data_IF_357255409328
#
_entry.id   IF_357255409328
#
_cell.length_a   1.000
_cell.length_b   1.000
_cell.length_c   1.000
_cell.angle_alpha   90.00
_cell.angle_beta   90.00
_cell.angle_gamma   90.00
#
_symmetry.space_group_name_H-M   'P 1'
#
loop_
_entity.id
_entity.type
_entity.pdbx_description
1 polymer ?
#
# COMPACT_ATOMS: atom_id res chain seq x y z
N UNK A 1 -24.61 -8.33 7.48
CA UNK A 1 -23.12 -8.08 7.02
C UNK A 1 -22.62 -8.06 8.29
N UNK A 2 -21.50 -8.62 8.15
CA UNK A 2 -20.43 -8.54 9.41
C UNK A 2 -20.11 -7.00 9.71
N UNK A 3 -19.66 -7.05 10.56
CA UNK A 3 -19.19 -5.70 11.02
C UNK A 3 -17.63 -5.11 10.85
N UNK A 4 -16.65 -6.18 10.56
CA UNK A 4 -15.40 -6.72 9.93
C UNK A 4 -15.39 -6.14 8.41
N UNK A 5 -16.67 -6.56 7.44
CA UNK A 5 -16.66 -6.62 6.15
C UNK A 5 -16.74 -4.86 6.26
N UNK A 6 -17.73 -3.87 6.76
CA UNK A 6 -17.85 -2.35 6.90
C UNK A 6 -17.17 -2.14 6.69
N UNK A 7 -15.56 -2.05 8.62
CA UNK A 7 -14.67 -1.30 8.18
C UNK A 7 -13.89 -1.89 7.12
N UNK A 8 -13.57 -2.98 6.61
CA UNK A 8 -13.07 -3.29 5.47
C UNK A 8 -12.96 -2.29 4.05
N UNK A 9 -14.64 -2.28 3.67
CA UNK A 9 -15.10 -1.24 2.65
C UNK A 9 -14.69 -0.05 2.88
N UNK A 10 -15.08 0.40 4.32
CA UNK A 10 -14.93 2.41 4.58
C UNK A 10 -13.14 2.30 4.10
N UNK A 11 -12.00 1.45 4.88
CA UNK A 11 -10.88 1.85 4.58
C UNK A 11 -10.54 1.71 3.27
N UNK A 12 -10.80 0.82 2.30
CA UNK A 12 -10.81 0.87 0.85
C UNK A 12 -11.59 1.83 0.29
N UNK A 13 -12.58 2.43 0.65
CA UNK A 13 -13.18 4.14 -0.21
C UNK A 13 -12.60 4.47 0.10
N UNK A 14 -11.88 5.17 1.87
CA UNK A 14 -11.15 6.15 1.84
C UNK A 14 -9.17 6.18 1.44
N UNK A 15 -9.13 4.83 1.34
CA UNK A 15 -7.87 4.57 0.66
C UNK A 15 -7.41 5.18 -1.16
N UNK A 16 -9.16 5.14 -1.41
CA UNK A 16 -9.47 5.39 -2.74
C UNK A 16 -9.83 7.37 -3.00
N UNK A 17 -10.16 7.41 -2.04
CA UNK A 17 -10.28 9.18 -2.28
C UNK A 17 -9.38 9.35 -1.40
N UNK A 18 -8.37 8.91 -1.15
CA UNK A 18 -6.88 9.69 -0.94
C UNK A 18 -6.07 10.41 -2.11
N UNK A 19 -6.23 12.23 -1.79
CA UNK A 19 -4.95 12.31 -3.21
C UNK A 19 -4.57 11.69 -4.19
N UNK A 20 -4.11 11.38 -5.26
CA UNK A 20 -2.84 11.01 -5.71
C UNK A 20 -1.54 11.89 -5.31
N UNK A 21 -0.59 10.67 -4.88
CA UNK A 21 0.83 11.82 -4.69
C UNK A 21 1.23 12.35 -5.22
N UNK A 22 2.16 13.63 -5.20
CA UNK A 22 2.48 14.55 -6.51
C UNK A 22 3.78 14.48 -6.54
N UNK A 23 4.43 13.48 -5.69
CA UNK A 23 5.78 13.26 -5.99
C UNK A 23 6.08 11.59 -5.40
N UNK A 24 7.04 11.18 -6.41
CA UNK A 24 7.69 9.67 -6.47
C UNK A 24 7.84 9.32 -5.02
N UNK A 25 8.56 10.47 -4.79
CA UNK A 25 9.11 10.50 -3.00
C UNK A 25 7.98 9.99 -2.25
N UNK A 26 6.76 11.02 -2.35
CA UNK A 26 5.22 10.55 -1.48
C UNK A 26 4.90 9.36 -2.08
N UNK A 27 4.64 9.01 -3.07
CA UNK A 27 4.23 7.74 -3.65
C UNK A 27 5.20 6.23 -2.55
N UNK A 28 6.50 6.26 -2.61
CA UNK A 28 7.10 5.47 -2.28
C UNK A 28 7.12 5.82 -0.32
N UNK A 29 6.91 7.08 0.15
CA UNK A 29 6.81 6.29 1.10
C UNK A 29 5.26 6.00 2.07
N UNK A 30 4.07 6.32 0.99
CA UNK A 30 2.99 5.72 1.09
C UNK A 30 2.92 3.98 1.35
N UNK A 31 3.67 3.60 -0.22
CA UNK A 31 3.89 1.87 -0.13
C UNK A 31 4.49 1.70 1.17
N UNK A 32 5.42 2.41 1.12
CA UNK A 32 6.49 1.85 2.93
C UNK A 32 5.18 2.18 4.19
N UNK A 33 4.68 2.47 4.23
CA UNK A 33 3.70 2.76 5.54
C UNK A 33 2.90 1.64 4.83
N UNK A 34 2.22 1.59 4.04
CA UNK A 34 0.88 0.26 3.59
C UNK A 34 1.95 -1.13 3.88
N UNK A 35 2.70 -0.89 3.11
CA UNK A 35 3.44 -2.67 3.83
C UNK A 35 3.98 -2.86 4.96
N UNK A 36 4.34 -1.99 5.85
CA UNK A 36 4.67 -2.24 7.87
C UNK A 36 3.44 -2.55 7.86
N UNK A 37 2.68 -1.71 7.70
CA UNK A 37 0.65 -2.34 8.12
C UNK A 37 0.24 -3.56 7.66
N UNK A 38 0.45 -3.91 6.29
CA UNK A 38 0.37 -5.34 5.50
C UNK A 38 1.20 -6.51 6.69
N UNK A 39 2.51 -6.04 6.81
CA UNK A 39 3.49 -7.33 7.67
C UNK A 39 2.97 -7.28 8.69
N UNK A 40 2.34 -5.84 9.92
CA UNK A 40 2.26 -5.88 11.25
C UNK A 40 0.52 -7.02 11.47
N UNK A 41 -0.23 -6.91 9.94
CA UNK A 41 -1.26 -7.32 10.22
C UNK A 41 -1.21 -9.27 9.78
N UNK A 42 0.05 -9.79 9.17
CA UNK A 42 0.64 -11.05 8.80
C UNK A 42 -0.29 -11.04 7.16
N UNK A 43 -0.35 -9.93 6.89
CA UNK A 43 -1.20 -10.11 5.03
C UNK A 43 -0.16 -10.54 4.42
N UNK A 44 -0.07 -11.67 4.17
CA UNK A 44 1.44 -12.10 3.12
C UNK A 44 1.44 -11.33 1.26
N UNK A 45 0.68 -11.89 0.93
CA UNK A 45 0.21 -11.31 -0.31
C UNK A 45 -0.02 -10.00 -0.23
N UNK A 46 -0.68 -9.44 0.27
CA UNK A 46 -0.65 -7.82 0.41
C UNK A 46 1.30 -7.05 0.19
N UNK A 47 1.80 -7.65 1.64
CA UNK A 47 3.00 -7.63 1.82
C UNK A 47 3.94 -7.58 0.59
N UNK A 48 3.60 -8.40 -0.03
CA UNK A 48 4.33 -9.66 -1.68
C UNK A 48 4.55 -8.30 -2.58
N UNK A 49 2.79 -8.33 -2.60
CA UNK A 49 2.35 -7.18 -3.79
C UNK A 49 2.99 -5.48 -3.53
N UNK A 50 3.00 -5.43 -2.41
CA UNK A 50 3.41 -3.95 -2.40
C UNK A 50 5.37 -3.56 -2.31
N UNK A 51 5.75 -5.24 -2.08
CA UNK A 51 7.45 -4.83 -2.20
C UNK A 51 7.43 -4.56 -3.77
N UNK A 52 6.77 -5.49 -4.94
CA UNK A 52 7.03 -5.70 -6.33
C UNK A 52 6.65 -4.17 -7.07
N UNK A 53 5.53 -3.31 -6.16
CA UNK A 53 5.29 -1.61 -6.57
C UNK A 53 6.07 -0.88 -6.08
N UNK A 54 7.16 -1.38 -4.97
CA UNK A 54 7.60 -0.38 -4.34
C UNK A 54 8.92 -0.43 -5.04
N UNK A 55 9.23 -1.90 -5.89
CA UNK A 55 10.64 -2.07 -6.99
C UNK A 55 10.30 -1.57 -8.18
N UNK A 56 9.39 -1.18 -8.38
CA UNK A 56 8.89 -0.93 -9.74
C UNK A 56 9.01 0.47 -9.66
N UNK A 57 8.71 1.71 -8.14
CA UNK A 57 8.76 2.63 -8.26
C UNK A 57 10.42 3.20 -8.17
N UNK A 58 11.78 2.44 -7.94
CA UNK A 58 12.69 2.44 -7.71
C UNK A 58 13.94 2.78 -8.84
N UNK A 59 14.42 3.61 -8.61
CA UNK A 59 14.88 3.66 -10.14
C UNK A 59 16.60 2.77 -9.85
N UNK A 60 16.25 1.65 -9.61
CA UNK A 60 17.04 0.67 -10.04
C UNK A 60 17.61 0.22 -10.83
N UNK A 61 19.07 0.92 -11.12
CA UNK A 61 19.54 -0.09 -12.59
C UNK A 61 20.10 -1.28 -11.89
N UNK A 62 19.63 -2.02 -12.91
CA UNK A 62 20.22 -3.39 -12.65
C UNK A 62 21.41 -3.08 -13.36
N UNK A 63 22.39 -3.61 -13.51
CA UNK A 63 23.46 -4.34 -14.59
C UNK A 63 22.82 -5.76 -15.00
#
# INVERSE_FOLDING_TARGET
MTRLSFRFSRALEQGRAARAPATRAELLHRLLRKRAAAHHAGADDLEKMLRDQIRWALPIVRD
#
